data_IF_126326839824
#
_entry.id   IF_126326839824
#
_cell.length_a   1.000
_cell.length_b   1.000
_cell.length_c   1.000
_cell.angle_alpha   90.00
_cell.angle_beta   90.00
_cell.angle_gamma   90.00
#
_symmetry.space_group_name_H-M   'P 1'
#
loop_
_entity.id
_entity.type
_entity.pdbx_description
1 polymer ?
#
# COMPACT_ATOMS: atom_id res chain seq x y z
N UNK A 1 28.52 -6.33 -57.57
CA UNK A 1 28.10 -5.73 -56.43
C UNK A 1 26.72 -5.19 -56.54
N UNK A 2 25.74 -5.60 -55.71
CA UNK A 2 24.69 -5.13 -55.41
C UNK A 2 24.37 -4.18 -54.71
N UNK A 3 23.86 -3.19 -55.44
CA UNK A 3 23.70 -1.73 -54.35
C UNK A 3 22.39 -1.69 -54.55
N UNK A 4 21.89 -1.69 -53.23
CA UNK A 4 20.42 -1.76 -52.38
C UNK A 4 19.85 -0.34 -52.34
N UNK A 5 19.43 0.63 -53.39
CA UNK A 5 19.07 1.81 -53.14
C UNK A 5 17.88 1.67 -52.14
N UNK A 6 17.81 1.89 -50.84
CA UNK A 6 16.77 2.29 -49.94
C UNK A 6 16.02 3.25 -50.48
N UNK A 7 14.59 3.35 -50.98
CA UNK A 7 13.68 4.26 -51.95
C UNK A 7 13.25 5.12 -50.31
N UNK A 8 13.31 6.47 -50.62
CA UNK A 8 12.99 7.42 -49.47
C UNK A 8 11.67 7.32 -48.97
N UNK A 9 10.21 6.51 -49.34
CA UNK A 9 9.48 6.46 -49.03
C UNK A 9 9.33 5.22 -48.00
N UNK A 10 10.17 4.13 -47.51
CA UNK A 10 10.22 3.45 -46.84
C UNK A 10 10.50 3.94 -45.28
N UNK A 11 11.76 4.69 -44.98
CA UNK A 11 11.16 5.82 -43.94
C UNK A 11 10.73 6.39 -43.11
N UNK A 12 10.46 7.18 -44.49
CA UNK A 12 8.84 8.20 -44.17
C UNK A 12 7.26 7.48 -43.61
N UNK A 13 7.14 6.09 -44.36
CA UNK A 13 6.39 5.07 -44.00
C UNK A 13 6.71 4.61 -42.26
N UNK A 14 7.81 4.66 -41.68
CA UNK A 14 8.58 3.98 -40.71
C UNK A 14 8.46 4.98 -39.73
N UNK A 15 8.50 6.31 -39.85
CA UNK A 15 8.13 7.24 -38.88
C UNK A 15 6.74 7.66 -38.66
N UNK A 16 5.83 7.38 -39.91
CA UNK A 16 4.66 7.42 -39.65
C UNK A 16 3.99 6.17 -38.36
N UNK A 17 4.68 4.89 -38.50
CA UNK A 17 3.89 3.89 -37.79
C UNK A 17 4.76 4.40 -36.35
N UNK A 18 5.36 4.65 -36.10
CA UNK A 18 6.19 5.15 -34.68
C UNK A 18 5.33 6.58 -34.37
N UNK A 19 5.19 7.19 -35.05
CA UNK A 19 4.36 8.56 -34.97
C UNK A 19 2.50 8.39 -34.16
N UNK A 20 2.01 7.10 -34.94
CA UNK A 20 1.32 6.68 -34.29
C UNK A 20 1.25 5.78 -33.04
N UNK A 21 2.69 5.36 -32.83
CA UNK A 21 2.42 4.65 -31.60
C UNK A 21 2.37 5.46 -30.72
N UNK A 22 3.20 6.17 -30.55
CA UNK A 22 3.06 7.71 -29.96
C UNK A 22 2.57 8.23 -29.19
N UNK A 23 1.11 8.92 -30.06
CA UNK A 23 0.17 9.08 -30.14
C UNK A 23 -0.67 8.06 -29.01
N UNK A 24 -0.92 6.87 -29.30
CA UNK A 24 -1.57 5.75 -28.88
C UNK A 24 -1.50 5.39 -27.58
N UNK A 25 0.53 5.78 -27.72
CA UNK A 25 1.04 5.35 -25.69
C UNK A 25 0.81 6.78 -24.94
N UNK A 26 0.17 7.66 -25.27
CA UNK A 26 0.10 9.33 -25.04
C UNK A 26 -1.42 8.66 -23.81
N UNK A 27 -2.27 7.51 -24.48
CA UNK A 27 -3.57 7.47 -23.86
C UNK A 27 -3.25 5.98 -22.96
N UNK A 28 -3.70 6.00 -22.11
CA UNK A 28 -3.61 5.20 -20.75
C UNK A 28 -4.43 4.12 -20.74
N UNK A 29 -5.13 3.90 -22.29
CA UNK A 29 -5.99 2.54 -22.21
C UNK A 29 -5.57 1.69 -23.11
N UNK A 30 -4.32 1.01 -23.61
CA UNK A 30 -3.39 0.69 -24.46
C UNK A 30 -2.19 -0.23 -23.71
N UNK A 31 -1.76 -1.30 -24.09
CA UNK A 31 -0.58 -1.63 -23.92
C UNK A 31 -0.14 -1.75 -24.79
N UNK A 32 1.54 -1.86 -24.31
CA UNK A 32 2.67 -1.63 -25.34
C UNK A 32 2.53 -2.37 -26.33
N UNK A 33 1.86 -4.00 -26.34
CA UNK A 33 1.61 -4.66 -26.99
C UNK A 33 -0.08 -4.87 -27.98
N UNK A 34 -0.67 -4.23 -27.51
CA UNK A 34 -2.13 -3.94 -28.09
C UNK A 34 -1.34 -2.63 -29.32
N UNK A 35 -0.37 -1.82 -29.04
CA UNK A 35 -0.22 -0.34 -29.53
C UNK A 35 0.91 -1.27 -30.68
N UNK A 36 1.70 -2.11 -30.68
CA UNK A 36 2.52 -2.91 -31.82
C UNK A 36 1.35 -3.79 -32.46
N UNK A 37 0.43 -4.10 -32.35
CA UNK A 37 -0.04 -4.85 -33.15
C UNK A 37 -1.01 -3.94 -34.27
N UNK A 38 -1.51 -2.68 -33.27
CA UNK A 38 -2.51 -1.47 -33.99
C UNK A 38 -1.18 -0.94 -34.96
N UNK A 39 0.15 -0.37 -34.69
CA UNK A 39 0.44 -0.04 -35.34
C UNK A 39 1.72 -1.10 -36.52
N UNK A 40 1.84 -1.87 -36.29
CA UNK A 40 2.68 -2.96 -37.10
C UNK A 40 4.16 -2.95 -37.44
N UNK A 41 4.51 -2.53 -36.22
CA UNK A 41 5.96 -2.77 -35.21
C UNK A 41 6.19 -3.60 -34.53
N UNK A 42 7.58 -3.77 -33.97
CA UNK A 42 7.77 -4.73 -33.12
C UNK A 42 7.52 -4.42 -31.87
N UNK A 43 7.13 -5.04 -30.29
CA UNK A 43 7.45 -4.45 -29.27
C UNK A 43 8.49 -4.04 -28.69
N UNK A 44 9.70 -4.71 -28.92
CA UNK A 44 11.08 -3.73 -28.85
C UNK A 44 10.95 -2.77 -29.47
N UNK A 45 10.82 -2.42 -30.49
CA UNK A 45 11.18 -1.67 -31.55
C UNK A 45 9.71 -0.26 -30.85
N UNK A 46 8.71 -0.33 -30.15
CA UNK A 46 8.23 0.96 -29.59
C UNK A 46 8.26 0.72 -28.52
N UNK A 47 8.81 -0.46 -27.40
CA UNK A 47 9.34 0.29 -26.31
C UNK A 47 10.78 0.97 -26.39
N UNK A 48 11.83 0.40 -27.53
CA UNK A 48 13.00 1.51 -27.79
C UNK A 48 13.00 2.71 -28.32
N UNK A 49 11.86 2.55 -28.97
CA UNK A 49 11.79 3.87 -29.88
C UNK A 49 11.26 5.24 -28.64
N UNK A 50 10.16 4.90 -27.85
CA UNK A 50 9.81 5.81 -26.44
C UNK A 50 10.61 5.94 -25.66
N UNK A 51 11.74 4.85 -25.18
CA UNK A 51 12.69 5.34 -24.42
C UNK A 51 13.50 6.51 -24.44
N UNK A 52 13.73 5.84 -25.83
CA UNK A 52 15.13 6.75 -26.47
C UNK A 52 14.46 8.79 -26.83
N UNK A 53 13.12 8.52 -27.55
CA UNK A 53 12.70 9.90 -28.00
C UNK A 53 11.68 10.63 -26.86
N UNK A 54 11.01 9.48 -26.38
CA UNK A 54 9.78 10.16 -25.73
C UNK A 54 9.42 9.85 -24.30
N UNK A 55 10.95 9.48 -23.75
CA UNK A 55 11.12 8.85 -22.19
C UNK A 55 9.99 9.91 -21.38
N UNK A 56 9.85 10.86 -21.64
CA UNK A 56 8.71 11.60 -20.36
C UNK A 56 7.11 10.87 -20.45
N UNK A 57 6.67 10.55 -21.54
CA UNK A 57 5.52 9.82 -21.69
C UNK A 57 5.89 8.73 -20.90
N UNK A 58 6.93 7.61 -20.73
CA UNK A 58 7.10 6.69 -19.81
C UNK A 58 7.13 7.20 -18.57
N UNK A 59 7.71 8.49 -18.11
CA UNK A 59 7.35 9.15 -16.87
C UNK A 59 6.61 9.06 -15.84
N UNK A 60 5.45 9.90 -17.32
CA UNK A 60 3.63 10.07 -17.05
C UNK A 60 2.93 9.04 -16.88
N UNK A 61 3.24 7.80 -17.35
CA UNK A 61 2.49 6.30 -17.65
C UNK A 61 2.71 6.13 -16.05
N UNK A 62 4.31 6.31 -15.54
CA UNK A 62 4.45 5.78 -14.26
C UNK A 62 4.26 6.48 -13.18
N UNK A 63 3.77 7.75 -13.46
CA UNK A 63 2.97 8.80 -12.16
C UNK A 63 1.58 8.79 -12.66
N UNK A 64 0.92 7.79 -12.31
CA UNK A 64 -0.51 7.81 -12.60
C UNK A 64 -0.92 8.38 -10.90
N UNK A 65 -2.03 9.28 -11.12
CA UNK A 65 -2.55 9.84 -9.83
C UNK A 65 -2.43 8.92 -8.52
N UNK A 66 -2.98 7.33 -8.69
CA UNK A 66 -2.64 6.56 -7.63
C UNK A 66 -1.38 6.21 -7.26
N UNK A 67 -0.49 6.09 -7.79
CA UNK A 67 0.97 5.80 -7.58
C UNK A 67 1.72 7.05 -6.95
N UNK A 68 1.06 8.33 -7.05
CA UNK A 68 1.59 9.35 -6.37
C UNK A 68 0.88 9.38 -4.89
N UNK A 69 -0.13 9.10 -4.57
CA UNK A 69 -1.10 8.70 -3.60
C UNK A 69 -0.52 7.40 -2.84
N UNK A 70 0.38 6.71 -3.49
CA UNK A 70 0.59 5.86 -2.96
C UNK A 70 2.54 5.31 -2.01
N UNK A 71 2.70 6.97 -3.00
CA UNK A 71 4.00 7.14 -2.47
C UNK A 71 4.10 7.92 -0.82
N UNK A 72 2.76 8.78 -1.17
CA UNK A 72 2.50 10.15 -0.05
C UNK A 72 2.47 9.08 1.15
N UNK A 73 1.28 8.27 0.58
CA UNK A 73 0.88 7.15 2.14
C UNK A 73 2.05 6.40 2.39
N UNK A 74 3.33 5.88 1.44
CA UNK A 74 4.41 5.27 2.24
C UNK A 74 5.23 6.09 2.96
N UNK A 75 5.21 7.49 2.95
CA UNK A 75 6.23 8.43 3.48
C UNK A 75 4.96 8.74 4.72
N UNK A 76 3.79 8.57 4.89
CA UNK A 76 2.74 9.37 5.89
C UNK A 76 3.27 8.49 7.66
N UNK A 77 3.00 8.68 8.41
CA UNK A 77 3.15 8.27 9.46
C UNK A 77 1.98 7.23 10.00
N UNK A 78 0.77 7.78 9.17
CA UNK A 78 -0.64 6.67 8.74
C UNK A 78 -0.75 5.28 9.23
N UNK A 79 0.51 4.92 7.83
CA UNK A 79 0.61 3.75 6.68
C UNK A 79 1.80 3.15 7.37
N UNK A 80 2.67 3.58 8.37
CA UNK A 80 4.30 3.23 9.12
C UNK A 80 4.04 1.62 9.57
N UNK A 81 2.81 1.06 9.60
CA UNK A 81 2.82 -0.33 10.30
C UNK A 81 2.55 -1.47 8.90
N UNK A 82 2.06 -0.69 7.64
CA UNK A 82 2.06 -1.15 6.16
C UNK A 82 3.46 -1.39 5.30
N UNK A 83 3.57 -2.66 5.15
CA UNK A 83 4.60 -2.70 4.33
C UNK A 83 4.16 -2.39 2.62
N UNK A 84 5.52 -2.28 1.36
CA UNK A 84 5.17 -2.13 0.69
C UNK A 84 3.70 -2.63 -0.60
N UNK A 85 3.64 -3.91 0.02
CA UNK A 85 3.02 -5.32 -0.92
C UNK A 85 1.81 -4.38 -0.22
N UNK A 86 1.31 -4.50 1.07
CA UNK A 86 -0.01 -3.87 1.74
C UNK A 86 -0.41 -2.77 1.46
N UNK A 87 0.33 -1.62 1.22
CA UNK A 87 -0.24 -0.24 0.90
C UNK A 87 -0.50 -0.63 -0.69
N UNK A 88 0.29 -1.46 -1.26
CA UNK A 88 -0.15 -0.94 -3.04
C UNK A 88 -1.51 -2.03 -3.34
N UNK A 89 -1.22 -3.08 -2.36
CA UNK A 89 -3.26 -3.83 -2.34
C UNK A 89 -4.41 -2.43 -1.77
N UNK A 90 -3.74 -1.53 -0.76
CA UNK A 90 -5.01 -0.36 -0.32
C UNK A 90 -5.48 0.29 -1.31
N UNK A 91 -4.30 0.71 -2.38
CA UNK A 91 -4.58 1.70 -3.46
C UNK A 91 -4.78 1.02 -4.90
N UNK A 92 -4.94 -0.30 -4.99
CA UNK A 92 -5.65 -1.32 -5.93
C UNK A 92 -3.79 -0.98 -7.17
N UNK A 93 -2.40 -1.00 -6.89
CA UNK A 93 -1.67 -0.95 -7.63
C UNK A 93 -1.18 -2.15 -7.34
N UNK A 94 -0.33 -2.71 -8.39
CA UNK A 94 0.96 -3.55 -8.64
C UNK A 94 2.12 -3.27 -7.62
N UNK A 95 2.01 -4.00 -6.69
CA UNK A 95 3.25 -3.82 -5.90
C UNK A 95 4.98 -4.19 -6.32
N UNK A 96 4.77 -4.77 -7.45
CA UNK A 96 6.55 -4.54 -8.29
C UNK A 96 7.09 -3.65 -9.10
N UNK A 97 5.86 -2.73 -9.77
CA UNK A 97 5.71 -1.60 -9.50
C UNK A 97 6.16 -0.73 -9.04
N UNK A 98 5.01 -0.18 -7.82
CA UNK A 98 5.14 0.55 -6.95
C UNK A 98 6.47 0.12 -6.29
N UNK A 99 7.38 -1.11 -6.01
CA UNK A 99 8.25 -0.90 -4.81
C UNK A 99 9.27 -0.31 -6.47
N UNK A 100 9.59 -1.09 -7.80
CA UNK A 100 10.32 -0.15 -8.21
C UNK A 100 10.52 0.96 -8.51
N UNK A 101 9.15 1.74 -8.28
CA UNK A 101 9.36 3.23 -8.38
C UNK A 101 9.80 4.30 -6.91
N UNK A 102 9.35 3.22 -6.19
CA UNK A 102 10.07 3.72 -4.74
C UNK A 102 11.60 3.86 -4.72
N UNK A 103 12.18 2.66 -5.47
CA UNK A 103 13.65 2.57 -5.10
C UNK A 103 14.14 3.69 -6.33
N UNK A 104 13.76 3.48 -7.63
CA UNK A 104 14.16 4.48 -8.52
C UNK A 104 14.16 5.80 -8.44
N UNK A 105 12.94 6.58 -7.46
CA UNK A 105 13.32 7.86 -7.36
C UNK A 105 12.93 8.42 -5.86
N UNK A 106 12.34 7.25 -5.49
CA UNK A 106 12.78 8.19 -4.02
C UNK A 106 13.37 7.20 -2.96
N UNK A 107 14.63 6.86 -3.00
CA UNK A 107 15.45 5.75 -1.98
C UNK A 107 15.32 6.68 -1.29
N UNK A 108 15.49 7.87 -0.45
CA UNK A 108 15.38 8.36 0.62
C UNK A 108 13.90 8.12 1.24
N UNK A 109 12.78 8.17 1.08
CA UNK A 109 11.75 7.36 1.34
C UNK A 109 11.82 6.21 2.18
N UNK A 110 12.15 5.23 1.18
CA UNK A 110 12.36 3.87 1.51
C UNK A 110 13.32 3.87 3.30
N UNK A 111 14.39 4.27 2.79
CA UNK A 111 15.44 4.70 4.34
C UNK A 111 14.92 5.24 5.68
N UNK A 112 14.29 5.98 5.42
CA UNK A 112 13.38 6.44 5.98
C UNK A 112 12.25 5.88 6.64
N UNK A 113 11.51 5.55 6.04
CA UNK A 113 10.33 4.32 6.17
C UNK A 113 10.96 3.19 7.07
N UNK A 114 12.00 2.43 6.48
CA UNK A 114 12.70 1.33 7.35
C UNK A 114 13.20 1.86 8.51
N UNK A 115 13.84 2.54 8.87
CA UNK A 115 14.22 3.67 9.93
C UNK A 115 13.45 3.85 10.85
N UNK A 116 12.34 4.40 10.73
CA UNK A 116 11.22 4.58 11.39
C UNK A 116 10.65 2.84 12.42
N UNK A 117 9.96 2.46 11.11
CA UNK A 117 9.90 1.07 11.37
C UNK A 117 10.90 0.33 12.08
N UNK A 118 11.96 0.14 12.16
CA UNK A 118 12.89 -0.42 13.16
C UNK A 118 12.83 0.37 14.67
N UNK A 119 12.55 1.30 14.81
CA UNK A 119 12.68 2.34 15.85
C UNK A 119 11.40 1.95 16.55
N UNK A 120 10.47 1.87 15.92
CA UNK A 120 8.91 1.13 16.79
C UNK A 120 8.93 -0.04 16.95
N UNK A 121 10.15 -1.20 16.15
CA UNK A 121 9.70 -2.38 16.08
C UNK A 121 8.84 -2.99 15.58
N UNK A 122 8.65 -2.59 14.25
CA UNK A 122 7.88 -2.65 12.70
C UNK A 122 8.70 -3.70 12.17
N UNK A 123 10.01 -4.35 12.41
CA UNK A 123 11.15 -4.77 11.28
C UNK A 123 11.07 -5.79 10.92
N UNK A 124 9.98 -6.79 11.99
CA UNK A 124 9.98 -8.13 12.00
C UNK A 124 9.28 -9.16 10.94
N UNK A 125 8.60 -7.80 9.75
CA UNK A 125 7.30 -8.29 9.21
C UNK A 125 6.42 -9.34 9.29
N UNK A 126 5.90 -9.14 10.58
CA UNK A 126 4.94 -10.52 11.37
C UNK A 126 3.94 -8.99 11.64
N UNK A 127 2.81 -10.00 11.18
CA UNK A 127 1.89 -9.20 11.30
C UNK A 127 0.90 -8.51 13.18
N UNK A 128 1.49 -7.38 12.92
CA UNK A 128 1.23 -6.36 13.71
C UNK A 128 -0.18 -6.36 14.26
N UNK A 129 -0.96 -6.25 15.26
CA UNK A 129 -1.86 -6.22 15.91
C UNK A 129 -2.88 -7.67 15.98
N UNK A 130 -4.25 -7.64 16.00
CA UNK A 130 -5.08 -8.97 16.26
C UNK A 130 -5.56 -9.11 15.01
N UNK A 131 -4.69 -10.49 15.22
CA UNK A 131 -5.60 -11.35 14.04
C UNK A 131 -6.91 -11.24 13.48
N UNK A 132 -7.14 -11.59 11.78
CA UNK A 132 -8.19 -10.74 11.48
C UNK A 132 -9.87 -11.75 12.00
N UNK A 133 -9.23 -13.33 12.11
CA UNK A 133 -10.24 -14.44 13.04
C UNK A 133 -10.44 -13.88 14.41
N UNK A 134 -9.21 -13.14 15.26
CA UNK A 134 -9.48 -12.78 16.58
C UNK A 134 -10.74 -11.35 16.60
N UNK A 135 -10.32 -10.49 15.91
CA UNK A 135 -11.50 -9.19 15.83
C UNK A 135 -12.86 -9.70 15.83
N UNK A 136 -13.37 -10.85 14.65
CA UNK A 136 -14.83 -11.18 14.37
C UNK A 136 -14.99 -12.17 15.58
N UNK A 137 -13.95 -12.79 16.35
CA UNK A 137 -14.62 -13.96 17.58
C UNK A 137 -14.31 -12.99 19.00
N UNK A 138 -13.92 -11.73 18.87
CA UNK A 138 -14.19 -11.41 20.02
C UNK A 138 -14.74 -9.33 20.00
N UNK A 139 -15.05 -9.29 19.13
CA UNK A 139 -15.93 -8.25 17.93
C UNK A 139 -17.23 -7.99 18.97
N UNK A 140 -18.28 -8.87 19.17
CA UNK A 140 -19.19 -8.79 20.29
C UNK A 140 -18.73 -8.71 21.98
N UNK A 141 -18.03 -9.29 22.84
CA UNK A 141 -17.32 -8.87 23.77
C UNK A 141 -17.17 -7.41 23.97
N UNK A 142 -16.33 -7.17 22.80
CA UNK A 142 -15.71 -5.60 22.79
C UNK A 142 -16.58 -4.61 22.31
N UNK A 143 -17.74 -4.57 21.77
CA UNK A 143 -18.94 -3.83 21.84
C UNK A 143 -19.44 -3.20 23.43
N UNK A 144 -19.80 -4.93 24.18
CA UNK A 144 -20.23 -4.98 25.52
C UNK A 144 -19.14 -4.36 26.04
N UNK A 145 -17.76 -4.19 26.48
CA UNK A 145 -17.16 -3.49 27.19
C UNK A 145 -17.03 -1.90 26.89
N UNK A 146 -17.18 -1.47 25.51
CA UNK A 146 -16.79 -0.03 24.93
C UNK A 146 -18.34 0.35 25.23
N UNK A 147 -19.53 -0.15 25.87
CA UNK A 147 -20.94 0.30 25.53
C UNK A 147 -21.13 0.45 27.29
N UNK A 148 -20.91 -0.83 28.15
CA UNK A 148 -21.54 -0.81 29.53
C UNK A 148 -19.38 -0.22 30.74
N UNK A 149 -19.88 0.62 31.25
CA UNK A 149 -18.64 0.79 32.09
C UNK A 149 -18.79 -0.31 33.39
N UNK A 150 -19.61 -0.77 33.84
CA UNK A 150 -19.67 -2.10 35.04
C UNK A 150 -19.57 -3.49 34.43
N UNK A 151 -19.63 -3.43 32.93
CA UNK A 151 -19.76 -5.30 32.80
C UNK A 151 -18.10 -6.09 32.63
N UNK A 152 -17.86 -7.02 33.22
CA UNK A 152 -16.50 -7.99 33.42
C UNK A 152 -16.46 -8.11 32.54
N UNK A 153 -14.63 -7.95 32.47
CA UNK A 153 -14.52 -9.12 31.31
C UNK A 153 -15.25 -10.34 31.35
N UNK A 154 -15.20 -11.24 31.78
CA UNK A 154 -15.66 -12.64 31.82
C UNK A 154 -17.56 -12.57 31.70
N UNK A 155 -18.01 -11.24 32.09
CA UNK A 155 -19.54 -11.48 31.66
C UNK A 155 -19.40 -11.12 30.33
N UNK A 156 -18.92 -10.09 29.87
CA UNK A 156 -18.46 -9.75 28.19
C UNK A 156 -18.05 -11.46 27.48
N UNK A 157 -17.15 -11.96 28.31
CA UNK A 157 -16.65 -13.39 27.59
C UNK A 157 -18.19 -14.46 27.41
N UNK A 158 -18.41 -14.45 28.13
CA UNK A 158 -19.66 -15.84 28.43
C UNK A 158 -21.11 -15.17 27.30
N UNK A 159 -21.23 -13.79 27.70
CA UNK A 159 -22.57 -13.23 26.37
C UNK A 159 -22.17 -13.23 25.52
N UNK A 160 -20.92 -13.61 24.60
CA UNK A 160 -20.60 -13.98 23.01
C UNK A 160 -19.83 -15.33 23.05
N UNK A 161 -20.45 -16.49 24.08
CA UNK A 161 -19.77 -17.45 23.76
C UNK A 161 -18.27 -17.40 23.97
N UNK A 162 -17.34 -17.19 24.68
CA UNK A 162 -16.04 -17.15 24.12
C UNK A 162 -15.48 -17.79 25.46
N UNK A 163 -14.96 -18.88 25.57
CA UNK A 163 -14.59 -20.03 26.21
C UNK A 163 -13.54 -19.78 27.10
N UNK A 164 -12.33 -19.07 26.15
CA UNK A 164 -11.24 -18.50 27.50
C UNK A 164 -11.36 -16.79 27.17
N UNK A 165 -11.38 -16.14 27.90
CA UNK A 165 -11.47 -15.01 28.33
C UNK A 165 -10.05 -14.36 28.60
N UNK A 166 -8.96 -15.16 29.13
CA UNK A 166 -7.54 -15.06 29.30
C UNK A 166 -7.10 -14.65 28.03
N UNK A 167 -7.55 -15.29 26.89
CA UNK A 167 -7.14 -14.76 25.31
C UNK A 167 -7.44 -13.39 24.99
N UNK A 168 -9.02 -13.20 25.56
CA UNK A 168 -9.13 -11.29 25.76
C UNK A 168 -8.66 -10.50 25.71
N UNK A 169 -7.89 -10.25 27.28
CA UNK A 169 -6.91 -9.78 27.97
C UNK A 169 -5.64 -9.72 27.07
N UNK A 170 -5.11 -10.51 25.99
CA UNK A 170 -3.72 -10.42 25.31
C UNK A 170 -4.05 -9.71 24.10
N UNK A 171 -5.36 -9.15 23.46
CA UNK A 171 -5.38 -9.09 22.04
C UNK A 171 -6.02 -7.20 22.51
N UNK A 172 -6.71 -7.25 23.22
CA UNK A 172 -7.13 -5.09 23.68
C UNK A 172 -5.93 -4.87 24.44
N UNK A 173 -4.62 -5.08 24.14
CA UNK A 173 -3.96 -4.41 25.25
C UNK A 173 -3.10 -2.78 24.77
N UNK A 174 -3.57 -2.31 23.59
CA UNK A 174 -3.05 -0.51 22.88
C UNK A 174 -4.39 0.40 23.16
N UNK A 175 -5.55 -0.23 23.04
CA UNK A 175 -7.00 0.84 23.01
C UNK A 175 -7.20 0.43 24.22
N UNK A 176 -7.41 -0.53 24.75
CA UNK A 176 -8.38 -0.51 26.60
C UNK A 176 -7.64 -0.30 27.44
N UNK A 177 -6.20 -0.76 27.21
CA UNK A 177 -5.38 -0.29 28.70
C UNK A 177 -4.90 0.94 28.46
N UNK A 178 -5.04 2.14 27.44
CA UNK A 178 -5.05 3.71 28.12
C UNK A 178 -6.75 3.89 28.84
N UNK A 179 -8.07 3.09 28.73
CA UNK A 179 -8.59 3.18 29.37
C UNK A 179 -8.62 2.48 30.56
N UNK A 180 -8.35 1.66 30.40
CA UNK A 180 -8.10 0.58 31.97
C UNK A 180 -6.85 1.87 32.93
N UNK A 181 -5.89 2.47 32.79
CA UNK A 181 -4.96 3.01 33.45
C UNK A 181 -5.41 4.50 33.38
N UNK A 182 -6.37 4.79 33.29
CA UNK A 182 -7.94 5.83 33.34
C UNK A 182 -8.81 5.25 34.87
N UNK A 183 -8.69 4.24 34.74
CA UNK A 183 -9.42 3.84 35.84
C UNK A 183 -8.27 3.45 37.30
N UNK A 184 -6.95 2.93 36.81
CA UNK A 184 -6.06 2.80 37.97
C UNK A 184 -6.32 3.85 38.62
N UNK A 185 -6.41 5.52 38.13
CA UNK A 185 -5.71 6.58 38.79
C UNK A 185 -6.90 7.01 39.77
N UNK A 186 -8.21 6.72 39.21
CA UNK A 186 -9.46 6.94 40.22
C UNK A 186 -9.87 6.28 41.23
N UNK A 187 -9.24 5.00 41.57
CA UNK A 187 -9.38 4.29 42.61
C UNK A 187 -8.35 4.72 43.52
N UNK A 188 -7.42 5.36 43.78
CA UNK A 188 -6.38 6.07 44.63
C UNK A 188 -7.19 7.15 44.80
N UNK A 189 -7.40 7.96 44.15
CA UNK A 189 -8.32 9.43 44.60
C UNK A 189 -9.40 8.95 45.55
N UNK A 190 -10.31 8.20 45.35
CA UNK A 190 -11.44 7.91 46.21
C UNK A 190 -10.63 6.92 47.65
N UNK A 191 -10.10 6.62 47.46
CA UNK A 191 -9.94 5.68 48.59
C UNK A 191 -8.95 6.91 49.62
N UNK A 192 -8.18 8.22 49.22
CA UNK A 192 -8.20 9.41 49.65
C UNK A 192 -9.30 10.36 50.44
N UNK A 193 -9.94 10.10 49.95
CA UNK A 193 -10.84 11.21 50.48
C UNK A 193 -12.01 10.70 51.43
N UNK A 194 -12.12 9.23 51.84
CA UNK A 194 -12.76 8.55 52.78
C UNK A 194 -11.59 8.43 53.85
N UNK A 195 -10.87 9.02 54.19
CA UNK A 195 -10.73 9.35 55.85
C UNK A 195 -10.74 10.31 56.48
#
# INVERSE_FOLDING_TARGET
MAGGSSTPNSRLKTVDRYRKAVKLYRSPRLSCSEISRTCGVSLSGVKGHIREYDRHLILAQYNSPCDKEAIEAYDSMDYIEYNISQIARCFGLDDTNLSKQLRTHYPRVIKRHEKVRKRLGLSDNLPHGTRQFCKKRYAGAERLLRGDRYITFSEAARSSDISDWSSICCFTTKSLWASVLRFGKRRSNNSAKAK
#
